data_IF_866294161071
#
_entry.id   IF_866294161071
#
_cell.length_a   1.000
_cell.length_b   1.000
_cell.length_c   1.000
_cell.angle_alpha   90.00
_cell.angle_beta   90.00
_cell.angle_gamma   90.00
#
_symmetry.space_group_name_H-M   'P 1'
#
loop_
_entity.id
_entity.type
_entity.pdbx_description
1 polymer ?
#
# COMPACT_ATOMS: atom_id res chain seq x y z
N UNK A 1 -1.84 -33.59 26.10
CA UNK A 1 -2.53 -33.23 24.79
C UNK A 1 -2.86 -32.02 24.88
N UNK A 2 -2.62 -31.33 24.69
CA UNK A 2 -2.87 -29.58 25.02
C UNK A 2 -4.50 -29.29 23.98
N UNK A 3 -5.17 -28.50 25.01
CA UNK A 3 -6.37 -28.88 23.86
C UNK A 3 -5.96 -26.93 23.41
N UNK A 4 -6.02 -27.45 22.23
CA UNK A 4 -5.94 -25.63 21.60
C UNK A 4 -6.81 -24.43 22.03
N UNK A 5 -6.91 -24.09 22.53
CA UNK A 5 -7.77 -22.96 23.92
C UNK A 5 -7.91 -21.88 22.16
N UNK A 6 -8.42 -22.13 21.01
CA UNK A 6 -8.99 -21.05 20.21
C UNK A 6 -9.69 -19.88 21.01
N UNK A 7 -9.26 -18.89 20.59
CA UNK A 7 -10.61 -17.84 21.23
C UNK A 7 -12.06 -17.81 20.43
N UNK A 8 -12.55 -17.92 20.94
CA UNK A 8 -14.19 -18.07 20.30
C UNK A 8 -15.20 -17.04 20.13
N UNK A 9 -15.35 -16.46 19.16
CA UNK A 9 -15.58 -15.26 18.07
C UNK A 9 -16.90 -15.28 18.12
N UNK A 10 -18.15 -14.10 18.23
CA UNK A 10 -19.38 -14.93 17.61
C UNK A 10 -18.92 -14.21 16.04
N UNK A 11 -19.89 -14.77 15.84
CA UNK A 11 -20.31 -14.98 13.66
C UNK A 11 -20.53 -13.75 13.78
N UNK A 12 -21.10 -12.61 14.47
CA UNK A 12 -21.76 -11.07 14.05
C UNK A 12 -20.52 -10.31 14.34
N UNK A 13 -19.88 -10.19 15.21
CA UNK A 13 -18.60 -9.94 15.18
C UNK A 13 -17.92 -10.06 13.79
N UNK A 14 -17.21 -11.66 13.57
CA UNK A 14 -16.32 -11.74 12.43
C UNK A 14 -16.76 -11.04 10.72
N UNK A 15 -18.03 -10.70 11.18
CA UNK A 15 -18.97 -10.74 9.92
C UNK A 15 -18.87 -9.23 9.48
N UNK A 16 -18.66 -8.16 11.00
CA UNK A 16 -18.38 -7.07 11.12
C UNK A 16 -17.28 -6.33 10.67
N UNK A 17 -16.20 -7.41 11.27
CA UNK A 17 -14.80 -7.25 11.60
C UNK A 17 -14.25 -7.07 9.49
N UNK A 18 -15.11 -8.61 8.86
CA UNK A 18 -14.86 -8.81 7.50
C UNK A 18 -15.40 -7.48 6.38
N UNK A 19 -16.33 -6.59 6.88
CA UNK A 19 -16.99 -6.18 6.25
C UNK A 19 -16.27 -4.80 6.25
N UNK A 20 -15.76 -4.07 7.83
CA UNK A 20 -14.83 -2.69 8.48
C UNK A 20 -13.37 -3.28 7.26
N UNK A 21 -13.08 -4.37 7.14
CA UNK A 21 -11.65 -4.27 6.51
C UNK A 21 -11.58 -4.34 5.01
N UNK A 22 -12.77 -4.12 4.37
CA UNK A 22 -12.78 -3.50 3.33
C UNK A 22 -13.45 -2.09 3.04
N UNK A 23 -13.60 -1.22 4.24
CA UNK A 23 -14.10 -0.05 4.00
C UNK A 23 -12.95 1.02 5.05
N UNK A 24 -12.92 2.40 4.89
CA UNK A 24 -12.00 3.22 5.02
C UNK A 24 -11.94 3.61 6.63
N UNK A 25 -11.22 2.83 7.48
CA UNK A 25 -11.09 2.89 8.65
C UNK A 25 -10.33 3.93 9.15
N UNK A 26 -9.94 5.29 8.65
CA UNK A 26 -9.26 6.28 9.48
C UNK A 26 -9.69 7.80 8.11
N UNK A 27 -9.97 8.39 8.99
CA UNK A 27 -10.22 9.62 8.51
C UNK A 27 -9.56 10.68 9.39
N UNK A 28 -8.46 11.82 8.60
CA UNK A 28 -8.04 12.57 9.47
C UNK A 28 -8.33 13.74 8.70
N UNK A 29 -8.23 15.11 9.69
CA UNK A 29 -8.95 16.79 8.67
C UNK A 29 -7.98 17.36 9.88
N UNK A 30 -8.33 18.66 9.77
CA UNK A 30 -6.99 19.73 10.30
C UNK A 30 -7.81 19.75 11.86
N UNK A 31 -9.06 19.68 12.24
CA UNK A 31 -9.80 18.94 13.55
C UNK A 31 -9.63 18.02 14.70
N UNK A 32 -9.16 17.23 13.63
CA UNK A 32 -9.30 15.76 14.64
C UNK A 32 -8.65 14.28 13.62
N UNK A 33 -9.12 13.29 14.22
CA UNK A 33 -8.93 12.14 13.85
C UNK A 33 -10.21 11.29 13.83
N UNK A 34 -10.74 10.26 13.21
CA UNK A 34 -11.63 9.41 13.38
C UNK A 34 -11.23 8.09 12.95
N UNK A 35 -11.53 7.37 13.50
CA UNK A 35 -11.03 5.63 13.53
C UNK A 35 -12.02 4.81 13.57
N UNK A 36 -12.19 3.99 12.96
CA UNK A 36 -13.54 2.86 13.09
C UNK A 36 -12.80 1.40 13.31
N UNK A 37 -13.49 0.54 14.60
CA UNK A 37 -13.08 -0.44 15.10
C UNK A 37 -14.46 -1.04 15.28
N UNK A 38 -14.55 -2.86 15.41
CA UNK A 38 -15.69 -3.45 15.77
C UNK A 38 -15.28 -3.70 17.51
N UNK A 39 -16.42 -3.42 18.52
CA UNK A 39 -16.12 -3.81 19.74
C UNK A 39 -17.64 -4.12 20.43
N UNK A 40 -17.97 -4.41 21.63
CA UNK A 40 -18.71 -4.82 21.85
C UNK A 40 -19.07 -2.80 22.82
N UNK A 41 -19.94 -2.69 23.50
CA UNK A 41 -20.41 -1.22 24.21
C UNK A 41 -20.23 -1.21 25.72
N UNK A 42 -19.40 -0.08 25.98
CA UNK A 42 -18.91 -0.29 27.11
C UNK A 42 -20.16 0.03 28.28
N UNK A 43 -20.16 -0.16 29.44
CA UNK A 43 -21.29 -0.29 30.13
C UNK A 43 -21.83 0.73 30.80
N UNK A 44 -21.05 2.13 30.19
CA UNK A 44 -21.76 2.88 30.91
C UNK A 44 -22.39 4.57 30.12
N UNK A 45 -23.33 3.82 29.01
CA UNK A 45 -23.23 4.82 27.78
C UNK A 45 -25.02 5.29 28.12
N UNK A 46 -24.94 6.46 28.00
CA UNK A 46 -26.59 7.33 28.89
C UNK A 46 -27.16 8.11 27.56
N UNK A 47 -26.32 8.03 26.43
CA UNK A 47 -26.67 9.51 25.18
C UNK A 47 -26.66 8.52 24.06
N UNK A 48 -27.71 9.11 23.15
CA UNK A 48 -27.59 8.60 21.96
C UNK A 48 -27.34 10.28 21.20
N UNK A 49 -27.19 10.18 20.16
CA UNK A 49 -26.55 11.26 18.39
C UNK A 49 -27.86 10.66 18.10
N UNK A 50 -28.82 10.72 17.41
CA UNK A 50 -29.08 10.06 16.22
C UNK A 50 -28.52 11.54 15.16
N UNK A 51 -27.90 10.38 13.95
CA UNK A 51 -27.08 10.84 12.99
C UNK A 51 -27.61 10.20 11.40
N UNK A 52 -27.32 10.67 10.21
CA UNK A 52 -27.10 10.47 9.44
C UNK A 52 -26.16 10.26 8.53
N UNK A 53 -25.47 9.41 7.91
CA UNK A 53 -24.40 8.83 7.85
C UNK A 53 -23.93 8.18 5.96
N UNK A 54 -23.76 9.20 5.16
CA UNK A 54 -24.08 8.37 3.88
C UNK A 54 -25.06 8.41 3.46
N UNK A 55 -26.57 9.06 4.03
CA UNK A 55 -27.91 8.80 3.63
C UNK A 55 -28.18 7.57 4.37
N UNK A 56 -27.54 6.77 5.65
CA UNK A 56 -28.18 6.07 6.43
C UNK A 56 -28.27 6.14 7.50
N UNK A 57 -29.86 6.47 8.08
CA UNK A 57 -30.21 6.92 9.78
C UNK A 57 -29.51 5.82 10.80
N UNK A 58 -28.59 6.24 11.64
CA UNK A 58 -27.80 5.60 13.06
C UNK A 58 -27.90 6.33 14.27
N UNK A 59 -27.61 5.63 15.31
CA UNK A 59 -27.59 5.91 16.64
C UNK A 59 -26.61 5.73 17.09
N UNK A 60 -25.73 6.90 17.50
CA UNK A 60 -24.31 7.08 18.48
C UNK A 60 -24.56 7.20 19.79
N UNK A 61 -24.58 6.10 20.51
CA UNK A 61 -24.53 5.69 21.63
C UNK A 61 -22.93 5.75 22.09
N UNK A 62 -22.82 7.59 23.27
CA UNK A 62 -21.71 7.94 23.52
C UNK A 62 -22.70 8.13 24.90
N UNK A 63 -20.90 8.17 26.13
CA UNK A 63 -21.51 8.82 27.46
C UNK A 63 -21.71 10.06 27.39
N UNK A 64 -22.50 11.00 27.99
CA UNK A 64 -22.49 12.17 28.23
C UNK A 64 -21.64 12.95 28.54
N UNK A 65 -21.25 12.92 29.61
CA UNK A 65 -20.09 13.31 29.99
C UNK A 65 -18.71 13.29 29.29
N UNK A 66 -18.59 12.37 28.92
CA UNK A 66 -17.40 12.57 27.76
C UNK A 66 -17.48 13.32 26.19
N UNK A 67 -18.80 12.95 25.98
CA UNK A 67 -19.21 14.56 24.75
C UNK A 67 -19.20 15.87 25.54
N UNK A 68 -19.48 16.36 26.58
CA UNK A 68 -19.63 17.49 27.17
C UNK A 68 -17.91 18.33 27.49
N UNK A 69 -17.12 16.83 28.16
CA UNK A 69 -15.70 16.73 28.03
C UNK A 69 -15.34 17.80 26.60
N UNK A 70 -15.71 16.71 25.47
CA UNK A 70 -15.42 16.78 24.02
C UNK A 70 -15.43 18.34 23.65
N UNK A 71 -16.63 19.53 24.10
CA UNK A 71 -16.95 20.33 23.64
C UNK A 71 -16.68 21.89 24.77
N UNK A 72 -16.20 21.08 25.80
CA UNK A 72 -15.76 22.12 26.68
C UNK A 72 -14.97 23.34 26.50
N UNK A 73 -14.39 23.09 25.56
CA UNK A 73 -13.11 24.09 25.14
C UNK A 73 -13.79 25.19 24.45
N UNK A 74 -14.97 25.10 23.61
CA UNK A 74 -15.57 25.92 22.88
C UNK A 74 -17.03 26.41 23.21
N UNK A 75 -17.36 25.93 24.40
CA UNK A 75 -18.41 26.40 25.21
C UNK A 75 -17.90 27.41 26.09
N UNK A 76 -16.77 27.78 26.67
CA UNK A 76 -16.47 29.05 27.45
C UNK A 76 -16.97 28.98 28.60
N UNK A 77 -16.91 27.70 29.60
CA UNK A 77 -17.37 27.37 30.87
C UNK A 77 -18.72 27.30 30.91
N UNK A 78 -19.90 26.88 29.86
CA UNK A 78 -21.12 26.49 29.43
C UNK A 78 -20.81 25.21 29.23
N UNK A 79 -21.91 24.34 30.47
CA UNK A 79 -21.89 22.79 30.06
C UNK A 79 -23.00 22.60 29.08
N UNK A 80 -22.13 21.44 28.29
CA UNK A 80 -23.28 20.96 26.99
C UNK A 80 -24.68 21.12 27.46
N UNK A 81 -24.68 19.72 28.72
CA UNK A 81 -25.79 19.27 29.19
C UNK A 81 -27.00 20.41 29.61
N UNK A 82 -26.70 21.51 29.92
CA UNK A 82 -27.51 22.50 30.17
C UNK A 82 -27.96 23.68 29.32
N UNK A 83 -27.37 23.36 27.94
CA UNK A 83 -27.97 24.05 26.68
C UNK A 83 -29.21 23.34 26.18
N UNK A 84 -30.04 24.25 26.31
CA UNK A 84 -31.26 24.24 25.12
C UNK A 84 -31.02 23.35 23.64
N UNK A 85 -32.01 22.28 23.75
CA UNK A 85 -31.80 20.70 22.23
C UNK A 85 -31.37 21.89 21.22
N UNK A 86 -31.60 23.38 20.72
CA UNK A 86 -31.61 23.51 19.55
C UNK A 86 -30.15 23.99 19.54
N UNK A 87 -29.70 24.31 20.81
CA UNK A 87 -28.32 24.81 20.95
C UNK A 87 -26.87 23.89 20.77
N UNK A 88 -27.49 22.56 21.37
CA UNK A 88 -26.76 21.37 21.50
C UNK A 88 -26.69 20.63 20.30
N UNK A 89 -27.84 20.73 19.53
CA UNK A 89 -27.84 20.62 17.84
C UNK A 89 -26.91 20.84 17.51
N UNK A 90 -26.78 22.74 17.34
CA UNK A 90 -25.91 23.34 16.61
C UNK A 90 -24.50 23.34 17.06
N UNK A 91 -24.03 22.95 18.08
CA UNK A 91 -22.65 22.66 18.22
C UNK A 91 -22.24 21.27 17.97
N UNK A 92 -23.18 20.19 18.04
CA UNK A 92 -22.90 18.76 17.32
C UNK A 92 -22.38 18.89 15.66
N UNK A 93 -22.98 20.09 15.11
CA UNK A 93 -23.36 20.10 13.54
C UNK A 93 -22.03 20.93 13.08
N UNK A 94 -21.56 22.02 14.07
CA UNK A 94 -20.59 22.74 14.02
C UNK A 94 -18.82 21.80 14.32
N UNK A 95 -18.88 21.79 15.52
CA UNK A 95 -17.67 21.20 16.15
C UNK A 95 -17.11 19.65 15.98
N UNK A 96 -18.28 18.75 16.00
CA UNK A 96 -17.96 17.03 15.50
C UNK A 96 -16.86 17.34 14.39
N UNK A 97 -15.67 16.09 14.58
CA UNK A 97 -15.12 16.07 13.45
C UNK A 97 -15.23 15.91 11.96
N UNK A 98 -15.10 16.10 11.29
CA UNK A 98 -15.89 16.25 9.41
C UNK A 98 -15.90 14.54 9.49
N UNK A 99 -16.68 13.93 9.74
CA UNK A 99 -16.68 12.59 9.23
C UNK A 99 -17.39 12.95 7.78
N UNK A 100 -17.22 12.46 6.43
CA UNK A 100 -17.62 12.84 5.42
C UNK A 100 -19.02 12.52 5.56
N UNK A 101 -19.88 13.51 5.10
CA UNK A 101 -21.07 13.41 4.64
C UNK A 101 -22.01 12.72 5.90
N UNK A 102 -21.44 13.35 7.48
CA UNK A 102 -21.83 13.02 8.77
C UNK A 102 -23.00 14.12 8.90
N UNK A 103 -24.22 14.23 9.42
CA UNK A 103 -24.94 14.86 10.01
C UNK A 103 -25.82 14.45 11.19
N UNK A 104 -25.85 15.42 11.92
CA UNK A 104 -26.02 15.23 13.74
C UNK A 104 -27.62 15.65 13.52
N UNK A 105 -28.80 14.72 13.60
CA UNK A 105 -30.21 15.04 14.02
C UNK A 105 -30.75 15.25 14.82
N UNK A 106 -30.21 15.01 16.20
CA UNK A 106 -31.06 15.21 17.69
C UNK A 106 -29.98 14.51 18.21
N UNK A 107 -30.56 14.60 19.57
CA UNK A 107 -30.25 14.04 20.81
C UNK A 107 -30.91 13.46 21.57
N UNK A 108 -31.08 12.20 22.16
CA UNK A 108 -31.53 11.42 22.97
C UNK A 108 -31.08 10.83 24.22
N UNK A 109 -32.01 10.74 25.35
CA UNK A 109 -31.46 9.74 26.73
C UNK A 109 -31.34 8.18 26.29
N UNK A 110 -30.14 7.50 26.79
CA UNK A 110 -29.89 6.23 25.86
C UNK A 110 -31.26 5.43 26.56
N UNK A 111 -31.72 4.66 25.50
CA UNK A 111 -32.42 3.30 26.04
C UNK A 111 -31.98 1.99 26.68
N UNK A 112 -32.44 1.23 25.77
CA UNK A 112 -31.85 0.07 26.17
C UNK A 112 -30.83 -0.22 25.24
N UNK A 113 -29.64 -0.80 25.68
CA UNK A 113 -28.71 -0.57 24.69
C UNK A 113 -28.43 -2.43 24.53
N UNK A 114 -27.59 -2.56 22.80
CA UNK A 114 -27.66 -4.08 22.11
C UNK A 114 -26.24 -4.39 23.19
N UNK A 115 -25.76 -5.42 23.82
CA UNK A 115 -24.33 -5.70 24.45
C UNK A 115 -23.69 -6.37 23.06
N UNK A 116 -24.35 -6.57 22.08
CA UNK A 116 -23.38 -7.76 21.21
C UNK A 116 -22.29 -6.54 20.77
N UNK A 117 -21.23 -7.00 19.59
CA UNK A 117 -20.27 -6.51 19.03
C UNK A 117 -20.76 -5.36 18.24
N UNK A 118 -20.42 -4.24 18.07
CA UNK A 118 -21.10 -3.51 16.95
C UNK A 118 -19.60 -2.74 16.41
N UNK A 119 -20.54 -1.88 15.54
CA UNK A 119 -19.42 -0.78 14.84
C UNK A 119 -19.21 0.20 15.96
N UNK A 120 -17.92 0.79 16.38
CA UNK A 120 -17.41 1.75 17.39
C UNK A 120 -17.03 2.86 16.96
N UNK A 121 -17.17 4.22 16.72
CA UNK A 121 -16.75 5.18 15.89
C UNK A 121 -16.08 5.88 17.17
N UNK A 122 -14.84 6.06 16.54
CA UNK A 122 -13.30 6.44 17.96
C UNK A 122 -13.10 8.03 17.21
N UNK A 123 -13.56 9.19 17.52
CA UNK A 123 -13.00 10.93 17.77
C UNK A 123 -12.07 10.67 18.39
N UNK A 124 -10.84 11.29 17.82
CA UNK A 124 -9.63 11.61 18.70
C UNK A 124 -9.41 13.19 17.74
N UNK A 125 -8.96 14.23 19.43
CA UNK A 125 -8.75 15.39 18.85
C UNK A 125 -7.39 15.73 19.90
N UNK A 126 -6.92 17.24 19.87
CA UNK A 126 -6.25 17.28 21.09
C UNK A 126 -7.41 17.85 22.61
N UNK A 127 -8.29 17.19 22.09
CA UNK A 127 -9.26 17.68 23.65
C UNK A 127 -9.33 16.77 24.27
N UNK A 128 -8.93 14.79 23.66
CA UNK A 128 -8.73 13.65 23.99
C UNK A 128 -9.98 12.58 23.27
N UNK A 129 -10.40 11.61 23.98
CA UNK A 129 -10.94 10.79 22.96
C UNK A 129 -12.66 10.79 23.27
N UNK A 130 -13.33 10.59 22.48
CA UNK A 130 -14.67 10.53 22.45
C UNK A 130 -14.91 9.23 21.79
N UNK A 131 -15.48 7.74 22.22
CA UNK A 131 -15.76 6.62 21.87
C UNK A 131 -17.25 6.69 21.55
N UNK A 132 -18.01 6.67 20.74
CA UNK A 132 -19.21 6.24 20.02
C UNK A 132 -19.88 4.85 19.70
N UNK A 133 -20.80 4.65 19.80
CA UNK A 133 -20.97 3.14 18.81
C UNK A 133 -22.22 3.05 18.71
N UNK A 134 -22.27 2.42 17.50
CA UNK A 134 -23.53 2.65 16.13
C UNK A 134 -24.46 1.38 17.07
N UNK A 135 -25.85 2.02 17.26
CA UNK A 135 -26.75 0.93 17.53
C UNK A 135 -27.98 1.08 16.33
N UNK A 136 -27.84 0.26 15.67
CA UNK A 136 -29.13 -0.36 14.76
C UNK A 136 -28.03 -1.15 13.46
N UNK A 137 -28.34 -0.95 12.43
CA UNK A 137 -27.46 -1.35 10.86
C UNK A 137 -26.24 -1.47 10.73
N UNK A 138 -25.58 -1.74 11.34
CA UNK A 138 -24.16 -1.54 11.08
C UNK A 138 -23.66 -2.52 9.95
N UNK A 139 -23.95 -3.42 9.21
CA UNK A 139 -23.65 -3.76 8.68
C UNK A 139 -24.43 -2.83 7.09
N UNK A 140 -25.60 -2.10 7.00
CA UNK A 140 -26.08 -1.67 5.88
C UNK A 140 -24.91 0.08 5.96
N UNK A 141 -25.28 0.86 7.10
CA UNK A 141 -23.94 1.70 7.34
C UNK A 141 -22.63 1.38 6.95
N UNK A 142 -21.68 0.14 7.25
CA UNK A 142 -20.51 -0.02 6.71
C UNK A 142 -20.44 -0.13 5.30
N UNK A 143 -21.85 -0.88 4.77
CA UNK A 143 -21.80 -1.06 3.16
C UNK A 143 -21.50 0.50 2.38
N UNK A 144 -22.38 1.23 2.96
CA UNK A 144 -22.36 2.66 2.39
C UNK A 144 -21.08 3.77 2.61
N UNK A 145 -20.25 3.38 3.40
CA UNK A 145 -18.82 3.59 3.48
C UNK A 145 -18.02 3.95 2.62
N UNK A 146 -16.76 4.56 2.24
CA UNK A 146 -15.97 4.38 1.08
C UNK A 146 -15.09 3.38 0.73
N UNK A 147 -14.71 2.82 0.42
CA UNK A 147 -14.08 1.45 -0.02
C UNK A 147 -12.97 2.02 0.87
N UNK A 148 -11.81 0.80 1.25
CA UNK A 148 -10.39 1.32 1.67
C UNK A 148 -9.50 1.43 0.41
N UNK A 149 -8.83 2.38 0.59
CA UNK A 149 -7.87 2.80 -0.44
C UNK A 149 -6.74 1.96 -0.56
N UNK A 150 -6.08 1.65 -1.98
CA UNK A 150 -5.14 0.42 -2.37
C UNK A 150 -4.33 0.45 -1.21
N UNK A 151 -3.75 1.72 -0.72
CA UNK A 151 -2.45 1.95 -0.06
C UNK A 151 -2.56 2.09 0.99
N UNK A 152 -3.92 1.68 2.03
CA UNK A 152 -4.50 1.77 2.98
C UNK A 152 -4.30 -0.06 3.02
N UNK A 153 -4.48 -0.66 2.34
CA UNK A 153 -4.89 -2.41 2.04
C UNK A 153 -3.65 -3.09 2.04
N UNK A 154 -2.79 -2.49 1.36
CA UNK A 154 -1.55 -3.62 0.98
C UNK A 154 -0.47 -2.50 0.52
N UNK A 155 0.13 -2.58 1.76
CA UNK A 155 1.69 -1.46 1.78
C UNK A 155 2.56 -2.41 1.29
N UNK A 156 2.29 -3.16 0.05
CA UNK A 156 3.50 -3.70 -0.69
C UNK A 156 4.47 -3.25 -1.27
N UNK A 157 5.89 -3.36 -0.86
CA UNK A 157 6.85 -2.57 -1.38
C UNK A 157 7.16 -3.76 -2.43
N UNK A 158 7.82 -2.99 -3.77
CA UNK A 158 8.56 -3.92 -4.69
C UNK A 158 9.55 -3.29 -5.24
N UNK A 159 10.65 -3.88 -5.45
CA UNK A 159 11.51 -4.33 -5.83
C UNK A 159 11.89 -3.90 -7.68
N UNK A 160 12.02 -2.50 -7.98
CA UNK A 160 12.21 -2.29 -9.46
C UNK A 160 13.56 -2.61 -9.34
N UNK A 161 14.05 -3.56 -10.30
CA UNK A 161 15.23 -3.44 -10.40
C UNK A 161 15.70 -3.17 -12.37
N UNK A 162 16.73 -2.32 -12.20
CA UNK A 162 16.82 -1.34 -14.01
C UNK A 162 18.05 -2.17 -14.52
N UNK A 163 17.30 -2.78 -15.18
CA UNK A 163 18.54 -3.97 -16.04
C UNK A 163 18.37 -3.52 -17.59
N UNK A 164 19.74 -3.60 -17.92
CA UNK A 164 19.74 -4.19 -19.60
C UNK A 164 19.05 -4.99 -20.09
N UNK A 165 18.78 -5.01 -21.55
CA UNK A 165 18.44 -6.04 -22.30
C UNK A 165 18.78 -7.18 -22.05
N UNK A 166 18.62 -8.82 -21.46
CA UNK A 166 19.28 -9.62 -21.38
C UNK A 166 19.52 -10.22 -22.53
N UNK A 167 20.58 -10.68 -22.55
CA UNK A 167 21.68 -11.23 -23.50
C UNK A 167 21.24 -12.55 -22.88
N UNK A 168 21.08 -13.12 -24.56
CA UNK A 168 20.77 -15.10 -24.95
C UNK A 168 22.18 -15.52 -24.47
N UNK A 169 22.83 -16.21 -23.44
CA UNK A 169 23.89 -17.42 -23.33
C UNK A 169 23.65 -18.23 -23.32
N UNK A 170 24.55 -19.23 -24.25
CA UNK A 170 24.19 -20.79 -23.41
C UNK A 170 24.70 -21.07 -22.39
N UNK A 171 24.64 -22.21 -21.71
CA UNK A 171 24.85 -22.72 -20.25
C UNK A 171 26.70 -22.75 -21.07
N UNK A 172 27.01 -23.36 -22.25
CA UNK A 172 28.86 -23.64 -22.47
C UNK A 172 29.38 -22.16 -22.35
N UNK A 173 28.84 -21.12 -22.60
CA UNK A 173 29.53 -19.64 -22.58
C UNK A 173 29.37 -19.16 -20.99
N UNK A 174 28.53 -19.18 -20.29
CA UNK A 174 28.48 -18.89 -19.04
C UNK A 174 29.32 -19.92 -18.22
N UNK A 175 29.83 -21.10 -18.41
CA UNK A 175 30.98 -21.61 -17.77
C UNK A 175 32.40 -21.41 -18.27
N UNK A 176 32.67 -20.78 -19.18
CA UNK A 176 33.81 -20.75 -19.64
C UNK A 176 33.95 -18.93 -19.61
N UNK A 177 32.51 -18.24 -19.23
CA UNK A 177 33.13 -16.94 -18.38
C UNK A 177 33.93 -16.52 -17.71
N UNK A 178 34.52 -15.94 -18.20
CA UNK A 178 36.03 -15.42 -16.96
C UNK A 178 35.61 -13.83 -16.74
N UNK A 179 36.64 -13.87 -15.36
CA UNK A 179 37.13 -12.31 -14.56
C UNK A 179 38.16 -12.06 -16.08
N UNK A 180 37.57 -10.41 -16.59
CA UNK A 180 38.45 -9.71 -17.47
C UNK A 180 38.09 -10.07 -19.04
N UNK A 181 36.88 -11.18 -19.18
CA UNK A 181 35.60 -11.28 -20.30
C UNK A 181 35.07 -9.42 -20.14
N UNK A 182 34.56 -9.55 -21.85
CA UNK A 182 33.73 -8.50 -22.15
C UNK A 182 32.23 -8.83 -23.04
N UNK A 183 31.36 -8.85 -22.11
CA UNK A 183 29.87 -8.84 -22.94
C UNK A 183 29.07 -7.79 -23.44
N UNK A 184 29.10 -7.70 -24.48
CA UNK A 184 28.59 -6.69 -25.26
C UNK A 184 27.47 -7.04 -25.82
N UNK A 185 27.04 -5.23 -25.03
CA UNK A 185 25.28 -5.10 -25.13
C UNK A 185 24.80 -4.97 -25.82
N UNK A 186 23.34 -5.34 -26.39
CA UNK A 186 23.07 -4.54 -27.74
C UNK A 186 23.10 -4.08 -28.55
N UNK A 187 22.98 -3.36 -29.34
CA UNK A 187 23.67 -2.08 -30.11
C UNK A 187 22.46 -0.94 -29.51
N UNK A 188 22.51 0.15 -28.95
CA UNK A 188 21.12 1.23 -28.41
C UNK A 188 22.46 2.53 -28.41
N UNK A 189 21.65 3.48 -28.05
CA UNK A 189 21.99 4.94 -28.09
C UNK A 189 23.03 4.85 -26.72
N UNK A 190 24.25 5.37 -26.60
CA UNK A 190 24.95 5.24 -25.31
C UNK A 190 24.66 6.43 -24.21
N UNK A 191 23.49 7.36 -25.08
CA UNK A 191 23.41 8.85 -24.27
C UNK A 191 22.03 8.45 -23.50
N UNK A 192 21.30 7.65 -23.77
CA UNK A 192 19.73 7.72 -23.48
C UNK A 192 19.70 5.86 -23.63
N UNK A 193 20.15 5.11 -22.29
CA UNK A 193 19.79 3.80 -22.57
C UNK A 193 18.85 3.41 -22.27
N UNK A 194 18.09 2.71 -22.76
CA UNK A 194 16.62 2.23 -22.69
C UNK A 194 17.02 0.38 -21.88
N UNK A 195 16.21 0.56 -20.81
CA UNK A 195 16.38 -0.28 -19.35
C UNK A 195 14.84 -0.97 -19.57
N UNK A 196 15.23 -2.15 -19.20
CA UNK A 196 14.14 -3.05 -18.68
C UNK A 196 14.21 -2.86 -17.20
N UNK A 197 12.74 -2.16 -16.85
CA UNK A 197 12.24 -2.22 -15.42
C UNK A 197 11.84 -3.45 -14.83
N UNK A 198 12.00 -4.54 -13.69
CA UNK A 198 12.18 -5.61 -13.38
C UNK A 198 11.46 -5.25 -12.16
N UNK A 199 10.19 -6.07 -11.84
CA UNK A 199 9.73 -5.98 -10.68
C UNK A 199 9.67 -7.07 -10.16
N UNK A 200 10.11 -7.66 -8.92
CA UNK A 200 10.86 -8.61 -8.01
C UNK A 200 10.91 -9.79 -9.07
N UNK A 201 11.73 -10.07 -10.01
CA UNK A 201 12.05 -10.76 -10.93
C UNK A 201 11.57 -10.97 -12.22
N UNK A 202 9.96 -10.36 -12.52
CA UNK A 202 8.78 -10.32 -13.24
C UNK A 202 9.27 -8.95 -14.46
N UNK A 203 9.71 -9.09 -15.85
CA UNK A 203 9.12 -7.95 -16.53
C UNK A 203 8.42 -6.80 -16.44
N UNK A 204 8.62 -5.78 -16.29
CA UNK A 204 6.97 -4.99 -15.71
C UNK A 204 7.02 -3.78 -17.27
N UNK A 205 7.99 -2.96 -17.52
CA UNK A 205 8.00 -2.10 -18.71
C UNK A 205 9.73 -1.82 -19.26
N UNK A 206 9.54 -1.16 -20.50
CA UNK A 206 10.18 -0.73 -20.93
C UNK A 206 10.70 1.05 -20.24
N UNK A 207 12.00 1.46 -19.75
CA UNK A 207 12.20 2.83 -19.37
C UNK A 207 13.36 3.32 -19.71
N UNK A 208 13.37 4.58 -20.24
CA UNK A 208 14.00 5.56 -20.78
C UNK A 208 14.67 6.42 -19.68
N UNK A 209 15.85 5.91 -19.65
CA UNK A 209 16.70 6.92 -18.59
C UNK A 209 17.50 8.11 -19.36
N UNK A 210 17.28 9.46 -18.38
CA UNK A 210 17.87 10.66 -18.81
C UNK A 210 18.09 11.20 -17.80
N UNK A 211 19.82 11.03 -17.49
CA UNK A 211 20.48 11.67 -15.58
C UNK A 211 19.92 10.99 -14.54
N UNK A 212 19.09 10.97 -14.01
CA UNK A 212 18.37 10.51 -12.51
C UNK A 212 16.62 10.55 -12.77
N UNK A 213 16.57 10.48 -14.24
CA UNK A 213 14.68 10.65 -14.44
C UNK A 213 14.95 9.09 -15.24
N UNK A 214 13.85 8.40 -15.18
CA UNK A 214 13.59 7.27 -15.84
C UNK A 214 11.67 7.59 -15.98
N UNK A 215 11.95 7.73 -17.75
CA UNK A 215 10.54 7.91 -18.24
C UNK A 215 10.29 6.32 -18.50
N UNK A 216 8.95 6.00 -18.11
CA UNK A 216 8.59 4.93 -18.69
C UNK A 216 7.37 5.06 -19.95
N UNK A 217 8.53 4.39 -20.78
CA UNK A 217 7.93 4.09 -22.25
C UNK A 217 6.48 3.80 -22.94
N UNK A 218 6.86 2.48 -22.12
CA UNK A 218 6.02 1.20 -22.56
C UNK A 218 5.84 0.40 -21.61
N UNK A 219 4.61 -0.67 -21.20
CA UNK A 219 4.74 -1.71 -20.59
C UNK A 219 5.29 -2.54 -21.14
N UNK A 220 5.92 -3.86 -20.10
CA UNK A 220 6.26 -4.95 -20.80
C UNK A 220 4.85 -5.94 -21.20
N UNK A 221 5.15 -6.71 -22.71
CA UNK A 221 3.91 -7.49 -23.07
C UNK A 221 4.80 -9.04 -23.00
N UNK A 222 4.38 -9.82 -22.61
CA UNK A 222 5.14 -10.83 -22.19
C UNK A 222 4.86 -11.44 -24.02
N UNK A 223 5.45 -11.61 -24.34
CA UNK A 223 5.66 -12.99 -25.78
C UNK A 223 5.32 -14.43 -25.43
N UNK A 224 4.54 -14.88 -26.28
CA UNK A 224 4.51 -16.02 -25.52
C UNK A 224 5.73 -17.35 -25.92
N UNK A 225 5.22 -18.09 -24.90
CA UNK A 225 6.72 -18.61 -24.98
C UNK A 225 6.90 -19.73 -25.75
N UNK A 226 7.79 -20.31 -26.40
CA UNK A 226 7.74 -20.73 -27.54
C UNK A 226 8.44 -22.15 -27.30
N UNK A 227 7.76 -23.23 -27.68
CA UNK A 227 8.16 -24.58 -27.32
C UNK A 227 9.69 -24.92 -27.96
N UNK A 228 10.42 -24.99 -27.01
CA UNK A 228 11.88 -25.30 -26.95
C UNK A 228 12.05 -27.02 -26.85
N UNK A 229 12.62 -27.89 -27.83
CA UNK A 229 13.26 -28.88 -27.84
C UNK A 229 14.25 -28.73 -27.19
N UNK A 230 14.58 -30.06 -26.05
CA UNK A 230 15.51 -30.01 -24.91
C UNK A 230 16.14 -31.18 -25.66
N UNK A 231 17.21 -31.40 -26.83
CA UNK A 231 17.62 -32.02 -27.32
C UNK A 231 19.14 -31.52 -26.82
N UNK A 232 19.98 -30.59 -26.44
CA UNK A 232 21.14 -30.55 -25.72
C UNK A 232 20.93 -29.82 -24.53
N UNK A 233 21.08 -29.69 -23.32
CA UNK A 233 21.02 -28.89 -22.73
C UNK A 233 22.63 -28.01 -22.25
N UNK A 234 23.23 -28.21 -22.38
CA UNK A 234 24.55 -27.04 -22.99
C UNK A 234 24.19 -25.67 -23.78
N UNK A 235 23.05 -26.50 -24.60
CA UNK A 235 22.83 -25.04 -25.64
C UNK A 235 21.39 -24.55 -25.12
N UNK A 236 20.92 -24.46 -24.26
CA UNK A 236 20.10 -24.15 -23.44
C UNK A 236 19.84 -22.54 -23.23
N UNK A 237 19.45 -21.44 -24.03
CA UNK A 237 19.53 -20.19 -23.68
C UNK A 237 18.88 -19.53 -22.60
N UNK A 238 20.06 -19.09 -21.76
CA UNK A 238 19.87 -18.43 -20.62
C UNK A 238 19.75 -17.00 -20.62
N UNK A 239 18.64 -16.48 -20.20
CA UNK A 239 18.92 -14.68 -20.47
C UNK A 239 19.66 -14.37 -19.24
N UNK A 240 20.58 -13.53 -19.57
CA UNK A 240 21.98 -12.90 -18.61
C UNK A 240 21.61 -11.22 -19.05
N UNK A 241 21.14 -10.80 -17.64
CA UNK A 241 20.42 -9.21 -17.63
C UNK A 241 21.73 -8.54 -17.15
N UNK A 242 22.18 -7.25 -16.69
CA UNK A 242 22.97 -6.15 -16.10
C UNK A 242 22.22 -5.20 -15.50
N UNK A 243 22.08 -5.23 -14.22
CA UNK A 243 21.48 -4.80 -13.21
C UNK A 243 22.35 -3.60 -12.75
N UNK A 244 22.15 -1.99 -12.87
CA UNK A 244 22.05 -0.99 -12.83
C UNK A 244 22.13 -0.11 -12.10
N UNK A 245 21.15 -0.14 -11.15
CA UNK A 245 20.37 0.67 -10.23
C UNK A 245 19.04 -0.46 -9.56
N UNK A 246 18.71 -0.21 -8.29
CA UNK A 246 17.23 -0.68 -7.70
C UNK A 246 16.68 0.38 -7.05
N UNK A 247 15.47 0.04 -7.10
CA UNK A 247 14.80 1.19 -6.09
C UNK A 247 13.07 0.31 -5.77
N UNK A 248 12.78 0.63 -4.19
CA UNK A 248 11.64 0.21 -3.85
C UNK A 248 10.53 1.13 -4.23
N UNK A 249 9.62 0.61 -4.58
CA UNK A 249 8.48 0.99 -5.37
C UNK A 249 6.90 0.19 -4.64
N UNK A 250 6.11 1.65 -3.73
CA UNK A 250 5.22 1.02 -3.15
C UNK A 250 4.01 0.50 -4.20
N UNK A 251 3.04 -0.46 -4.22
CA UNK A 251 2.06 -1.21 -5.01
C UNK A 251 1.17 0.25 -6.21
N UNK A 252 0.64 1.00 -4.88
CA UNK A 252 -0.31 1.76 -5.30
C UNK A 252 0.73 2.92 -6.45
N UNK A 253 1.52 3.32 -5.81
CA UNK A 253 2.08 4.65 -7.19
C UNK A 253 2.43 3.58 -8.15
N UNK A 254 3.21 2.07 -8.34
CA UNK A 254 2.94 1.53 -9.24
C UNK A 254 1.58 1.06 -10.31
N UNK A 255 0.31 0.79 -9.40
CA UNK A 255 -0.80 1.12 -10.00
C UNK A 255 -1.20 2.27 -10.80
N UNK A 256 -0.64 3.64 -10.42
CA UNK A 256 -1.02 4.42 -11.31
C UNK A 256 -0.10 5.32 -12.48
N UNK A 257 1.42 5.14 -12.47
CA UNK A 257 1.95 4.53 -13.40
C UNK A 257 1.57 3.94 -15.24
N UNK A 258 2.25 4.86 -16.26
CA UNK A 258 1.44 5.11 -17.39
C UNK A 258 2.65 5.14 -18.58
N UNK A 259 2.33 4.78 -19.75
CA UNK A 259 3.60 5.48 -20.85
C UNK A 259 2.98 7.18 -20.63
N UNK A 260 4.69 7.82 -20.60
CA UNK A 260 4.99 9.21 -19.95
C UNK A 260 5.21 9.59 -18.76
N UNK A 261 5.33 8.50 -17.68
CA UNK A 261 5.39 8.68 -15.92
C UNK A 261 6.79 8.61 -16.02
N UNK A 262 7.13 9.69 -15.33
CA UNK A 262 8.52 10.24 -14.90
C UNK A 262 8.70 9.37 -13.43
N UNK A 263 9.72 8.71 -12.86
CA UNK A 263 10.16 7.97 -12.14
C UNK A 263 11.37 8.34 -11.38
N UNK A 264 11.68 9.49 -10.51
CA UNK A 264 12.77 10.16 -10.11
C UNK A 264 13.67 8.97 -9.37
N UNK A 265 15.35 8.77 -9.78
CA UNK A 265 16.32 8.26 -8.88
C UNK A 265 17.17 9.33 -7.77
N UNK A 266 17.27 8.25 -6.88
CA UNK A 266 17.66 8.98 -5.68
C UNK A 266 19.53 9.16 -5.73
N UNK A 267 19.83 8.45 -6.88
CA UNK A 267 20.72 8.73 -7.08
C UNK A 267 21.19 8.19 -8.49
N UNK A 268 22.61 8.43 -9.39
CA UNK A 268 22.82 8.37 -11.02
C UNK A 268 22.90 6.94 -10.65
N UNK A 269 22.96 6.09 -11.79
CA UNK A 269 23.49 4.81 -11.94
C UNK A 269 24.66 4.79 -11.69
N UNK A 270 25.15 3.60 -11.27
CA UNK A 270 26.61 3.25 -11.08
C UNK A 270 27.35 2.51 -12.21
N UNK A 271 28.55 2.91 -12.16
CA UNK A 271 29.11 2.32 -13.59
C UNK A 271 29.66 0.69 -13.35
N UNK A 272 29.65 0.55 -12.09
CA UNK A 272 29.25 -0.66 -11.46
C UNK A 272 28.07 -1.74 -11.81
N UNK A 273 28.12 -2.77 -12.46
CA UNK A 273 26.77 -3.61 -12.58
C UNK A 273 26.85 -4.99 -11.79
N UNK A 274 25.60 -5.63 -11.49
CA UNK A 274 25.11 -6.59 -11.39
C UNK A 274 24.68 -7.39 -12.59
N UNK A 275 25.61 -8.94 -12.76
CA UNK A 275 25.28 -10.00 -13.91
C UNK A 275 24.37 -10.71 -13.24
N UNK A 276 23.29 -10.92 -13.83
CA UNK A 276 22.35 -11.88 -13.43
C UNK A 276 22.05 -13.25 -14.46
N UNK A 277 21.79 -14.18 -13.84
CA UNK A 277 21.70 -15.29 -14.68
C UNK A 277 20.18 -15.82 -14.38
N UNK A 278 19.10 -15.37 -15.23
CA UNK A 278 17.24 -16.18 -14.56
C UNK A 278 17.21 -15.23 -13.35
N UNK A 279 17.97 -13.81 -13.30
CA UNK A 279 17.21 -13.03 -12.16
C UNK A 279 18.50 -13.29 -10.98
N UNK A 280 18.84 -14.34 -11.12
CA UNK A 280 20.26 -15.03 -10.05
C UNK A 280 21.82 -13.99 -10.18
N UNK A 281 22.41 -13.58 -8.75
CA UNK A 281 23.18 -12.71 -9.40
C UNK A 281 24.59 -13.48 -9.28
N UNK A 282 24.88 -13.78 -10.79
CA UNK A 282 26.09 -14.91 -10.71
C UNK A 282 27.39 -13.89 -10.75
N UNK A 283 27.70 -12.25 -10.96
CA UNK A 283 28.86 -11.71 -10.64
C UNK A 283 28.00 -10.78 -10.62
N UNK A 284 29.66 -9.74 -10.85
CA UNK A 284 29.57 -8.30 -11.07
C UNK A 284 30.77 -7.89 -12.13
N UNK A 285 30.26 -6.77 -13.11
CA UNK A 285 31.15 -6.06 -13.95
C UNK A 285 31.28 -4.66 -13.82
N UNK A 286 32.13 -3.76 -14.51
CA UNK A 286 32.04 -2.63 -15.15
C UNK A 286 31.68 -2.27 -16.37
N UNK A 287 30.66 -1.17 -16.46
CA UNK A 287 30.65 -0.93 -17.66
C UNK A 287 31.56 -0.51 -18.44
N UNK A 288 31.73 -0.70 -19.96
CA UNK A 288 33.11 0.17 -20.69
C UNK A 288 32.19 0.18 -22.13
N UNK A 289 33.10 1.40 -22.65
CA UNK A 289 32.48 1.54 -24.09
C UNK A 289 33.94 0.88 -24.61
N UNK A 290 33.59 0.33 -25.79
CA UNK A 290 34.84 -0.37 -26.73
C UNK A 290 34.14 -0.33 -28.12
N UNK A 291 35.04 0.59 -28.97
CA UNK A 291 35.22 1.31 -30.59
C UNK A 291 33.29 1.90 -30.86
N UNK A 292 32.93 2.45 -29.67
CA UNK A 292 31.12 3.16 -29.63
C UNK A 292 30.34 2.02 -29.61
N UNK A 293 30.12 1.09 -28.72
CA UNK A 293 29.72 0.13 -27.98
C UNK A 293 29.78 0.06 -27.08
N UNK A 294 28.56 -0.39 -25.94
CA UNK A 294 28.56 -0.58 -24.79
C UNK A 294 28.91 -2.61 -24.31
N UNK A 295 29.61 -2.43 -23.60
CA UNK A 295 29.84 -3.51 -22.80
C UNK A 295 29.79 -3.38 -21.05
N UNK A 296 29.62 -4.95 -21.30
CA UNK A 296 30.44 -4.85 -19.17
C UNK A 296 31.54 -5.75 -19.27
N UNK A 297 32.41 -5.66 -18.73
CA UNK A 297 33.72 -6.35 -18.11
C UNK A 297 33.42 -6.97 -17.34
N UNK A 298 33.68 -8.56 -16.83
CA UNK A 298 33.34 -8.76 -15.95
C UNK A 298 34.37 -8.69 -14.71
N UNK A 299 34.61 -8.05 -13.46
CA UNK A 299 34.94 -8.21 -12.72
C UNK A 299 35.19 -9.20 -11.66
N UNK A 300 34.28 -9.76 -11.48
CA UNK A 300 33.91 -10.68 -10.32
C UNK A 300 33.10 -11.61 -10.53
N UNK A 301 33.57 -13.06 -10.71
CA UNK A 301 31.88 -14.30 -10.46
C UNK A 301 32.38 -14.82 -8.97
N UNK A 302 30.67 -14.44 -8.51
CA UNK A 302 30.46 -15.54 -7.28
C UNK A 302 30.28 -17.14 -7.77
N UNK A 303 31.96 -17.66 -7.36
CA UNK A 303 32.14 -19.09 -7.11
C UNK A 303 30.93 -19.67 -6.76
N UNK A 304 30.47 -20.80 -7.67
CA UNK A 304 29.06 -21.66 -8.21
C UNK A 304 29.46 -22.42 -6.79
N UNK A 305 29.02 -22.94 -5.67
CA UNK A 305 29.03 -23.57 -4.75
C UNK A 305 28.46 -25.04 -5.29
N UNK A 306 29.29 -25.58 -4.94
CA UNK A 306 28.37 -27.34 -6.13
C UNK A 306 27.90 -27.28 -5.06
N UNK A 307 26.40 -27.48 -4.59
CA UNK A 307 24.93 -28.04 -4.01
C UNK A 307 25.24 -29.75 -4.41
#
# INVERSE_FOLDING_TARGET
>A
MSTSNLPATHTQELRLQQLLSHRQLHYADDHGQVSLSVSAPGDDLDLVVLIDWHGVPARLLCRQQKLAQWFAPQLQAADFASLPCALQLAVLQRDTPRLPSLQCLGIEPAGAIERSAGLQVTLRSAQGLLPCWVQGDSEHLLAALPRRPLRERLNIQLNLSLQWRPLELTLHDLRDLGTGDILLLPAGTPSSPRLLGVLDGQPWAELQLDDTHLELIRMHDTPPVTDTTLDALEQLPIPVSFEVGRQTLDLHTLSTLKPGALIELHSPLDAQVRILANQRCIGTGLLVQIDGRLGVRVDRLLEQQPT
#
